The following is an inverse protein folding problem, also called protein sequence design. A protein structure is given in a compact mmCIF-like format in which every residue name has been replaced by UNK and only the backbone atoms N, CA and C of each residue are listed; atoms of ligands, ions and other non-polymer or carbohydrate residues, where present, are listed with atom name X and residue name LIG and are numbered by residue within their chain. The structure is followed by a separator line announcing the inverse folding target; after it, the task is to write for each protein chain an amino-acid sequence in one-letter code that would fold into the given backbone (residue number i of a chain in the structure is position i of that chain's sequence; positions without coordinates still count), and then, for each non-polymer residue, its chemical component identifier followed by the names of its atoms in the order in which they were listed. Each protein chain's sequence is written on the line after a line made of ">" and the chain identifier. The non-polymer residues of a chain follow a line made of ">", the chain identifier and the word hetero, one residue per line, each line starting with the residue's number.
data_IF_198117135101
#
_entry.id   IF_198117135101
#
_cell.length_a   1.000
_cell.length_b   1.000
_cell.length_c   1.000
_cell.angle_alpha   90.00
_cell.angle_beta   90.00
_cell.angle_gamma   90.00
#
_symmetry.space_group_name_H-M   'P 1'
#
loop_
_entity.id
_entity.type
_entity.pdbx_description
1 polymer ?
#
# COMPACT_ATOMS: atom_id res chain seq x y z
N UNK A 1 5.82 0.76 -12.65
CA UNK A 1 4.85 0.74 -11.81
C UNK A 1 4.08 -0.33 -11.85
N UNK A 2 3.56 -1.11 -10.99
CA UNK A 2 2.79 -2.23 -11.39
C UNK A 2 1.92 -2.58 -10.08
N UNK A 3 0.45 -2.55 -10.80
CA UNK A 3 -0.57 -2.89 -9.65
C UNK A 3 -0.28 -4.94 -9.37
N UNK A 4 -0.26 -5.17 -7.78
CA UNK A 4 -0.12 -6.56 -7.60
C UNK A 4 -1.08 -7.10 -6.69
N UNK A 5 -1.36 -8.05 -6.40
CA UNK A 5 -2.23 -8.76 -5.80
C UNK A 5 -1.52 -9.02 -4.33
N UNK A 6 -2.37 -9.29 -3.72
CA UNK A 6 -1.93 -9.48 -2.13
C UNK A 6 -1.11 -11.45 -2.05
N UNK A 7 -1.40 -12.20 -2.88
CA UNK A 7 -0.63 -13.54 -2.90
C UNK A 7 0.75 -13.34 -3.38
N UNK A 8 0.57 -11.78 -4.28
CA UNK A 8 2.46 -11.81 -5.29
C UNK A 8 3.40 -11.33 -4.00
N UNK A 9 2.75 -10.64 -3.03
CA UNK A 9 4.06 -10.26 -1.93
C UNK A 9 4.47 -11.49 -1.69
N UNK A 10 4.38 -12.99 -1.45
CA UNK A 10 4.98 -13.60 -0.85
C UNK A 10 6.25 -13.96 -1.71
N UNK A 11 6.18 -13.25 -2.79
CA UNK A 11 7.40 -14.19 -4.05
C UNK A 11 8.02 -12.59 -4.28
N UNK A 12 7.85 -11.09 -3.41
CA UNK A 12 8.75 -10.25 -3.77
C UNK A 12 10.01 -10.47 -3.13
N UNK A 13 11.11 -10.47 -3.07
CA UNK A 13 12.45 -10.47 -2.68
C UNK A 13 12.49 -9.02 -1.85
N UNK A 14 13.30 -8.66 -1.20
CA UNK A 14 14.01 -7.87 -0.69
C UNK A 14 14.45 -6.40 -1.40
N UNK A 15 14.94 -7.20 -2.73
CA UNK A 15 15.32 -6.15 -3.65
C UNK A 15 14.07 -5.80 -4.60
N UNK A 16 12.97 -5.55 -4.23
CA UNK A 16 11.87 -5.64 -5.19
C UNK A 16 11.67 -4.07 -5.16
N UNK A 17 12.33 -3.58 -4.23
CA UNK A 17 11.74 -2.26 -4.62
C UNK A 17 10.81 -1.94 -3.74
N UNK A 18 10.14 -0.41 -3.24
CA UNK A 18 9.22 0.09 -2.58
C UNK A 18 7.34 -0.70 -3.07
N UNK A 19 7.23 -0.74 -1.85
CA UNK A 19 5.72 -1.55 -2.24
C UNK A 19 5.00 0.28 -1.82
N UNK A 20 3.87 0.57 -2.29
CA UNK A 20 2.70 1.47 -2.32
C UNK A 20 1.37 0.72 -2.16
N UNK A 21 0.62 1.03 -0.76
CA UNK A 21 -1.06 0.58 -0.95
C UNK A 21 -1.83 2.32 -0.74
N UNK A 22 -2.75 1.70 -1.78
CA UNK A 22 -3.58 3.28 -1.93
C UNK A 22 -4.96 2.19 -1.24
N UNK A 23 -5.48 3.16 -0.76
CA UNK A 23 -6.87 2.96 0.37
C UNK A 23 -7.85 3.78 -0.36
N UNK A 24 -9.04 2.88 -1.10
CA UNK A 24 -10.57 3.64 -1.51
C UNK A 24 -10.89 4.53 -0.42
N UNK A 25 -11.01 6.09 -0.73
CA UNK A 25 -11.30 6.76 0.39
C UNK A 25 -12.75 6.75 1.10
N UNK A 26 -13.18 6.21 2.61
CA UNK A 26 -14.17 6.05 2.86
C UNK A 26 -14.61 6.37 4.54
N UNK A 27 -15.12 7.96 4.33
CA UNK A 27 -14.45 8.72 5.57
C UNK A 27 -15.83 8.24 6.69
N UNK A 28 -16.49 7.88 6.64
CA UNK A 28 -17.58 7.26 7.42
C UNK A 28 -17.87 5.79 7.85
N UNK A 29 -16.47 4.83 7.05
CA UNK A 29 -16.10 3.61 7.42
C UNK A 29 -14.87 3.48 8.24
N UNK A 30 -15.42 2.44 9.80
CA UNK A 30 -14.67 2.27 10.30
C UNK A 30 -13.12 1.24 9.69
N UNK A 31 -13.76 0.63 8.93
CA UNK A 31 -12.74 -0.18 7.83
C UNK A 31 -11.49 0.63 7.82
N UNK A 32 -12.25 1.65 6.84
CA UNK A 32 -11.18 2.69 6.20
C UNK A 32 -10.15 3.12 7.39
N UNK A 33 -11.00 3.72 8.25
CA UNK A 33 -9.63 4.55 9.61
C UNK A 33 -8.86 3.30 10.33
N UNK A 34 -9.53 1.77 10.58
CA UNK A 34 -8.73 0.97 11.20
C UNK A 34 -7.32 0.34 10.25
N UNK A 35 -7.79 0.25 8.76
CA UNK A 35 -6.76 0.27 7.91
C UNK A 35 -5.36 1.35 7.82
N UNK A 36 -6.08 2.21 8.04
CA UNK A 36 -5.05 3.31 7.73
C UNK A 36 -3.63 3.44 9.41
N UNK A 37 -4.72 3.18 10.13
CA UNK A 37 -3.75 2.74 11.64
C UNK A 37 -2.94 1.16 11.65
N UNK A 38 -4.11 0.39 11.12
CA UNK A 38 -2.61 -0.91 10.60
C UNK A 38 -1.49 -0.55 9.52
N UNK A 39 -1.60 0.43 8.37
CA UNK A 39 -0.85 0.47 7.69
C UNK A 39 0.15 1.27 8.69
N UNK A 40 0.10 1.97 9.59
CA UNK A 40 0.52 2.99 10.05
C UNK A 40 1.59 1.92 11.07
N UNK A 41 1.07 1.11 11.75
CA UNK A 41 1.36 0.12 12.74
C UNK A 41 2.42 -0.69 11.83
N UNK A 42 2.63 -1.38 10.40
CA UNK A 42 3.93 -1.68 9.69
C UNK A 42 4.72 -1.14 9.73
N UNK A 43 4.72 -0.06 9.53
CA UNK A 43 5.68 1.32 9.20
C UNK A 43 5.54 1.51 8.24
N UNK A 44 4.43 1.67 7.47
CA UNK A 44 3.77 2.70 6.53
C UNK A 44 4.13 3.98 6.68
N UNK A 45 4.48 5.09 5.55
CA UNK A 45 5.04 6.13 5.95
C UNK A 45 3.76 6.75 4.48
N UNK A 46 2.93 7.60 5.24
CA UNK A 46 2.02 7.95 4.25
C UNK A 46 2.60 9.62 3.44
N UNK A 47 2.29 9.09 2.09
CA UNK A 47 2.52 10.43 1.12
C UNK A 47 1.88 11.27 0.80
N UNK A 48 1.22 12.08 1.57
CA UNK A 48 0.08 12.49 0.64
C UNK A 48 0.02 13.16 -0.67
N UNK A 49 1.39 13.75 -1.02
CA UNK A 49 1.54 14.44 -2.37
C UNK A 49 1.25 12.73 -3.58
N UNK A 50 1.29 11.78 -2.93
CA UNK A 50 1.03 10.69 -3.84
C UNK A 50 -0.15 9.55 -3.32
N UNK A 51 -0.90 10.46 -2.06
CA UNK A 51 -2.27 9.37 -1.88
C UNK A 51 -1.94 8.13 -1.69
N UNK A 52 -0.79 8.18 -1.00
CA UNK A 52 -0.51 6.19 -1.30
C UNK A 52 0.14 6.26 0.34
N UNK A 53 0.27 5.13 0.46
CA UNK A 53 1.27 4.61 2.24
C UNK A 53 2.50 3.90 1.48
N UNK A 54 4.14 3.72 1.59
CA UNK A 54 5.24 3.39 1.34
C UNK A 54 5.46 2.73 2.29
N UNK A 55 5.81 1.14 1.81
CA UNK A 55 6.23 0.18 3.13
C UNK A 55 6.99 -0.73 2.15
N UNK A 56 7.48 -0.86 3.53
CA UNK A 56 8.47 -2.12 3.39
C UNK A 56 8.27 -3.33 3.33
N UNK A 57 8.35 -4.35 2.29
CA UNK A 57 7.85 -5.72 2.47
C UNK A 57 9.35 -6.56 2.82
N UNK A 58 8.63 -7.10 4.34
CA UNK A 58 9.75 -8.52 4.62
C UNK A 58 8.38 -9.38 5.58
N UNK A 59 9.62 -10.14 5.68
CA UNK A 59 8.61 -11.27 6.27
C UNK A 59 7.83 -11.04 7.95
N UNK A 60 7.89 -10.10 8.33
CA UNK A 60 7.15 -9.10 9.35
C UNK A 60 5.97 -8.64 8.55
N UNK A 61 6.04 -7.85 7.94
CA UNK A 61 4.69 -7.50 7.43
C UNK A 61 4.02 -7.72 6.21
N UNK A 62 4.55 -8.91 5.71
CA UNK A 62 3.85 -9.68 4.49
C UNK A 62 3.07 -10.34 5.04
N UNK A 63 2.73 -10.95 5.97
CA UNK A 63 0.91 -11.66 6.28
C UNK A 63 -0.01 -10.62 6.79
N UNK A 64 0.58 -10.05 7.74
CA UNK A 64 -0.21 -8.77 8.64
C UNK A 64 -0.82 -7.96 7.17
N UNK A 65 -0.16 -7.50 5.74
CA UNK A 65 -0.45 -6.99 5.21
C UNK A 65 -1.30 -7.79 4.25
N UNK A 66 -1.18 -8.76 4.13
CA UNK A 66 -2.21 -9.37 3.24
C UNK A 66 -3.12 -9.72 4.02
N UNK A 67 -3.43 -9.78 5.08
CA UNK A 67 -4.70 -10.16 6.09
C UNK A 67 -5.55 -8.36 5.60
N UNK A 68 -4.86 -7.97 5.71
CA UNK A 68 -5.46 -6.43 5.53
C UNK A 68 -6.32 -5.98 4.40
N UNK A 69 -5.30 -6.38 3.02
CA UNK A 69 -5.59 -6.35 1.65
C UNK A 69 -7.42 -7.44 2.14
N UNK A 70 -7.16 -8.60 2.62
CA UNK A 70 -8.13 -9.42 2.08
C UNK A 70 -9.36 -8.45 2.74
N UNK A 71 -9.30 -7.65 4.01
CA UNK A 71 -10.56 -7.09 4.76
C UNK A 71 -10.61 -5.63 4.26
N UNK A 72 -9.79 -5.22 3.48
CA UNK A 72 -9.91 -3.84 3.52
C UNK A 72 -10.75 -3.05 1.91
N UNK A 73 -10.95 -2.31 1.24
CA UNK A 73 -10.68 -1.91 -0.28
C UNK A 73 -8.93 -1.09 -0.55
N UNK A 74 -8.67 -1.92 -0.75
CA UNK A 74 -7.02 -1.23 -1.03
C UNK A 74 -6.08 -1.58 -2.47
N UNK A 75 -5.80 -1.01 -2.88
CA UNK A 75 -4.53 -1.74 -4.19
C UNK A 75 -3.63 -1.58 -4.15
N UNK A 76 -2.04 -2.96 -4.03
CA UNK A 76 -0.95 -2.79 -3.92
C UNK A 76 0.12 -2.65 -5.20
N UNK A 77 1.03 -2.05 -5.09
CA UNK A 77 1.70 -1.60 -6.52
C UNK A 77 3.30 -1.34 -6.23
N UNK A 78 3.45 -2.04 -7.32
CA UNK A 78 5.40 -2.59 -6.54
C UNK A 78 6.00 -1.45 -7.99
N UNK A 79 6.68 -0.56 -7.17
CA UNK A 79 7.36 0.78 -8.18
C UNK A 79 9.10 0.41 -8.16
N UNK A 80 9.36 0.24 -9.28
CA UNK A 80 10.53 -0.12 -10.11
C UNK A 80 11.35 0.84 -10.71
N UNK A 81 12.55 0.63 -10.31
CA UNK A 81 13.76 1.77 -11.05
C UNK A 81 13.23 2.49 -11.95
N UNK A 82 13.50 3.59 -12.00
CA UNK A 82 13.20 4.34 -13.28
C UNK A 82 12.09 5.06 -13.20
N UNK A 83 10.91 4.37 -12.46
CA UNK A 83 9.07 4.83 -12.42
C UNK A 83 9.21 6.30 -11.78
N UNK A 84 8.75 7.22 -11.98
CA UNK A 84 8.36 8.57 -11.82
C UNK A 84 6.80 8.95 -11.42
N UNK A 85 6.80 9.02 -10.11
CA UNK A 85 5.80 9.22 -8.96
C UNK A 85 5.44 10.72 -8.74
N UNK A 86 3.94 10.73 -9.40
CA UNK A 86 3.68 12.45 -9.53
C UNK A 86 2.57 12.23 -8.63
N UNK A 87 2.05 13.79 -8.20
CA UNK A 87 0.99 13.76 -7.71
C UNK A 87 -0.26 13.39 -8.50
N UNK A 88 -0.10 12.98 -9.47
CA UNK A 88 -1.18 12.40 -10.26
C UNK A 88 -1.45 11.09 -10.53
N UNK A 89 -0.10 10.07 -10.15
CA UNK A 89 0.13 8.75 -10.01
C UNK A 89 -1.03 7.64 -9.70
N UNK A 90 -1.30 8.64 -7.71
CA UNK A 90 -2.48 7.74 -7.69
C UNK A 90 -3.64 8.40 -7.62
N UNK A 91 -3.77 9.51 -8.54
CA UNK A 91 -5.22 10.11 -8.07
C UNK A 91 -6.54 9.62 -7.74
N UNK A 92 -6.89 8.33 -8.50
CA UNK A 92 -8.14 8.15 -8.36
C UNK A 92 -8.33 7.55 -6.83
N UNK A 93 -7.35 7.40 -6.05
CA UNK A 93 -7.76 7.04 -4.57
C UNK A 93 -7.47 8.16 -3.68
N UNK A 94 -8.49 8.83 -3.65
CA UNK A 94 -8.36 9.75 -2.60
C UNK A 94 -8.08 9.63 -0.92
N UNK A 95 -7.68 10.89 -0.36
CA UNK A 95 -7.62 10.26 0.63
C UNK A 95 -8.65 10.56 1.54
#
# INVERSE_FOLDING_TARGET
>A
MREISADELDGLSDDAGAVFATLVYQPRSHKFHAARKALQALGGSYRPELRAWELSVNDDTVKPLQRLYARTSMALWVVEDGDELTTETFERYEP
#
